data_IF_163540037989
#
_entry.id   IF_163540037989
#
_cell.length_a   1.000
_cell.length_b   1.000
_cell.length_c   1.000
_cell.angle_alpha   90.00
_cell.angle_beta   90.00
_cell.angle_gamma   90.00
#
_symmetry.space_group_name_H-M   'P 1'
#
loop_
_entity.id
_entity.type
_entity.pdbx_description
1 polymer ?
#
# COMPACT_ATOMS: atom_id res chain seq x y z
N UNK A 1 37.40 -8.93 -17.77
CA UNK A 1 36.81 -7.30 -17.82
C UNK A 1 35.12 -7.22 -17.94
N UNK A 2 34.89 -8.06 -18.77
CA UNK A 2 32.87 -7.91 -18.99
C UNK A 2 31.92 -8.69 -17.99
N UNK A 3 32.39 -9.63 -17.15
CA UNK A 3 32.00 -9.71 -15.94
C UNK A 3 31.50 -8.44 -14.85
N UNK A 4 32.46 -7.97 -15.15
CA UNK A 4 32.59 -6.96 -13.88
C UNK A 4 32.00 -5.74 -13.99
N UNK A 5 31.73 -5.42 -15.62
CA UNK A 5 30.77 -4.67 -15.98
C UNK A 5 29.20 -4.82 -15.62
N UNK A 6 28.89 -5.82 -16.11
CA UNK A 6 27.81 -6.35 -15.90
C UNK A 6 27.14 -6.96 -14.82
N UNK A 7 27.95 -7.00 -13.63
CA UNK A 7 27.65 -7.00 -12.53
C UNK A 7 27.22 -5.80 -12.35
N UNK A 8 27.97 -4.54 -12.00
CA UNK A 8 27.76 -2.95 -11.54
C UNK A 8 26.51 -2.64 -12.44
N UNK A 9 25.99 -3.05 -13.71
CA UNK A 9 25.21 -2.73 -14.33
C UNK A 9 23.96 -3.28 -13.64
N UNK A 10 24.10 -4.41 -13.41
CA UNK A 10 23.18 -5.05 -12.63
C UNK A 10 22.31 -4.78 -11.70
N UNK A 11 23.51 -4.02 -10.43
CA UNK A 11 23.59 -3.38 -9.35
C UNK A 11 22.89 -2.31 -9.40
N UNK A 12 23.39 -1.36 -10.55
CA UNK A 12 22.66 0.34 -10.21
C UNK A 12 21.17 -0.37 -11.27
N UNK A 13 20.68 -1.21 -12.16
CA UNK A 13 19.34 -1.15 -12.49
C UNK A 13 18.68 -1.76 -10.96
N UNK A 14 18.62 -2.88 -10.15
CA UNK A 14 18.63 -3.23 -8.96
C UNK A 14 18.38 -2.17 -7.96
N UNK A 15 19.60 -1.37 -7.95
CA UNK A 15 19.16 0.14 -7.22
C UNK A 15 18.06 0.89 -7.35
N UNK A 16 17.82 0.98 -8.42
CA UNK A 16 16.98 1.69 -9.13
C UNK A 16 15.33 1.40 -8.79
N UNK A 17 14.98 0.50 -8.39
CA UNK A 17 13.79 -0.26 -7.86
C UNK A 17 13.43 -0.25 -6.39
N UNK A 18 14.35 -0.41 -6.48
CA UNK A 18 14.56 -0.61 -4.56
C UNK A 18 13.85 1.02 -3.52
N UNK A 19 14.51 2.12 -4.08
CA UNK A 19 13.54 3.34 -3.29
C UNK A 19 12.51 3.07 -3.39
N UNK A 20 11.33 2.79 -4.30
CA UNK A 20 9.98 2.80 -4.49
C UNK A 20 9.62 1.56 -3.42
N UNK A 21 10.07 0.68 -3.68
CA UNK A 21 9.75 -0.72 -2.14
C UNK A 21 9.64 -0.10 -1.34
N UNK A 22 10.61 0.63 -0.85
CA UNK A 22 11.09 0.50 0.62
C UNK A 22 9.84 1.86 0.49
N UNK A 23 9.91 3.29 0.12
CA UNK A 23 9.05 3.89 0.18
C UNK A 23 7.40 3.13 0.64
N UNK A 24 7.27 2.24 -0.57
CA UNK A 24 5.67 1.52 -0.85
C UNK A 24 5.35 0.65 1.00
N UNK A 25 6.50 -0.27 1.46
CA UNK A 25 6.94 -0.78 2.54
C UNK A 25 6.62 0.11 3.69
N UNK A 26 7.41 1.80 4.34
CA UNK A 26 7.38 2.23 4.38
C UNK A 26 5.81 3.24 4.83
N UNK A 27 5.06 3.94 3.69
CA UNK A 27 4.04 4.43 4.05
C UNK A 27 3.03 3.24 4.57
N UNK A 28 2.67 2.12 4.16
CA UNK A 28 2.26 0.80 5.06
C UNK A 28 2.29 0.57 6.08
N UNK A 29 3.52 0.60 6.69
CA UNK A 29 3.66 0.74 8.06
C UNK A 29 3.22 1.93 8.96
N UNK A 30 3.84 2.87 8.39
CA UNK A 30 3.38 4.42 8.86
C UNK A 30 1.33 4.35 8.34
N UNK A 31 0.75 4.13 8.04
CA UNK A 31 -0.34 3.87 7.73
C UNK A 31 -1.04 2.96 9.07
N UNK A 32 -0.54 1.45 8.86
CA UNK A 32 -0.99 0.39 9.89
C UNK A 32 -0.81 1.11 11.44
N UNK A 33 0.02 1.42 11.87
CA UNK A 33 0.87 2.37 13.26
C UNK A 33 -0.24 2.77 13.50
N UNK A 34 -0.61 3.90 12.86
CA UNK A 34 -1.93 5.52 12.65
C UNK A 34 -3.10 4.70 13.20
N UNK A 35 -3.21 3.62 12.11
CA UNK A 35 -4.86 3.20 12.36
C UNK A 35 -4.61 2.43 13.88
N UNK A 36 -3.81 1.57 14.29
CA UNK A 36 -3.43 0.48 15.44
C UNK A 36 -3.53 1.65 16.56
N UNK A 37 -2.94 2.91 16.32
CA UNK A 37 -2.91 3.80 17.46
C UNK A 37 -4.69 4.13 17.84
N UNK A 38 -5.32 4.46 16.72
CA UNK A 38 -6.54 4.73 17.27
C UNK A 38 -7.08 3.19 18.06
N UNK A 39 -6.92 2.37 17.45
CA UNK A 39 -7.82 1.11 17.80
C UNK A 39 -7.15 1.29 19.51
N UNK A 40 -6.24 1.22 19.82
CA UNK A 40 -5.88 0.68 20.98
C UNK A 40 -5.70 1.73 21.98
N UNK A 41 -5.66 3.39 21.59
CA UNK A 41 -6.41 4.35 22.53
C UNK A 41 -7.63 4.67 22.68
N UNK A 42 -8.61 3.90 22.18
CA UNK A 42 -9.61 4.67 22.04
C UNK A 42 -10.94 3.53 22.28
N UNK A 43 -10.50 2.51 21.82
CA UNK A 43 -11.18 0.85 22.15
C UNK A 43 -10.94 0.43 23.39
N UNK A 44 -9.55 -0.81 23.06
CA UNK A 44 -9.28 -1.35 24.09
C UNK A 44 -8.05 -2.68 23.84
N UNK A 45 -7.11 -3.00 24.46
CA UNK A 45 -5.89 -3.84 24.33
C UNK A 45 -6.60 -5.13 23.38
N UNK A 46 -8.00 -5.66 23.21
CA UNK A 46 -8.87 -6.64 23.01
C UNK A 46 -8.26 -6.61 21.24
N UNK A 47 -7.88 -5.30 20.68
CA UNK A 47 -7.56 -5.45 19.32
C UNK A 47 -5.94 -5.50 19.06
N UNK A 48 -5.10 -6.07 19.86
CA UNK A 48 -3.80 -6.41 19.25
C UNK A 48 -3.96 -7.58 18.50
N UNK A 49 -5.12 -8.26 17.90
CA UNK A 49 -5.34 -9.68 17.15
C UNK A 49 -5.16 -8.13 15.49
N UNK A 50 -5.53 -7.51 15.68
CA UNK A 50 -5.05 -6.19 14.21
C UNK A 50 -3.59 -6.69 14.03
N UNK A 51 -3.00 -5.90 15.23
CA UNK A 51 -1.07 -5.75 15.00
C UNK A 51 -0.58 -7.21 14.37
N UNK A 52 -1.15 -8.96 14.54
CA UNK A 52 -0.71 -9.88 14.29
C UNK A 52 -0.89 -9.57 12.55
N UNK A 53 -2.71 -9.32 12.34
CA UNK A 53 -2.70 -9.19 10.99
C UNK A 53 -2.05 -7.99 10.10
N UNK A 54 -1.53 -7.56 10.51
CA UNK A 54 -0.74 -6.10 9.93
C UNK A 54 0.71 -6.80 9.82
N UNK A 55 0.94 -7.63 10.58
CA UNK A 55 2.61 -8.85 10.65
C UNK A 55 2.36 -9.43 9.45
N UNK A 56 0.98 -9.65 9.07
CA UNK A 56 0.93 -11.15 8.36
C UNK A 56 1.15 -10.38 6.80
N UNK A 57 -0.21 -9.12 6.50
CA UNK A 57 -0.30 -8.59 5.48
C UNK A 57 0.96 -7.83 4.76
N UNK A 58 1.97 -7.40 5.65
CA UNK A 58 3.60 -7.12 5.60
C UNK A 58 4.29 -7.78 5.10
N UNK A 59 3.92 -9.10 5.63
CA UNK A 59 5.01 -10.16 5.53
C UNK A 59 4.82 -10.65 3.52
N UNK A 60 3.16 -10.47 3.32
CA UNK A 60 2.59 -10.80 2.54
C UNK A 60 3.19 -9.65 0.80
N UNK A 61 3.22 -8.53 1.80
CA UNK A 61 3.35 -7.44 0.78
C UNK A 61 5.12 -7.23 0.39
N UNK A 62 5.90 -7.68 1.40
CA UNK A 62 7.63 -8.32 0.98
C UNK A 62 7.96 -9.65 0.09
N UNK A 63 6.83 -10.08 0.65
CA UNK A 63 6.85 -11.42 -0.85
C UNK A 63 6.74 -11.34 -1.69
N UNK A 64 5.48 -10.76 -1.81
CA UNK A 64 5.53 -9.84 -3.67
C UNK A 64 6.15 -9.08 -3.99
N UNK A 65 6.84 -8.56 -3.33
CA UNK A 65 7.90 -7.21 -4.08
C UNK A 65 9.10 -8.24 -4.04
N UNK A 66 9.48 -9.40 -3.46
CA UNK A 66 10.77 -10.09 -3.53
C UNK A 66 10.60 -11.06 -4.72
N UNK A 67 9.25 -11.29 -4.67
CA UNK A 67 8.75 -12.14 -6.01
C UNK A 67 9.00 -11.20 -7.32
N UNK A 68 8.74 -10.26 -7.41
CA UNK A 68 8.34 -9.62 -8.22
C UNK A 68 9.82 -8.84 -9.00
N UNK A 69 10.71 -8.58 -8.15
CA UNK A 69 12.50 -8.37 -8.29
C UNK A 69 13.20 -9.62 -8.64
N UNK A 70 12.83 -10.76 -8.47
CA UNK A 70 13.43 -11.90 -8.81
C UNK A 70 13.64 -12.34 -9.76
N UNK A 71 12.07 -11.80 -10.53
CA UNK A 71 11.34 -12.37 -11.72
C UNK A 71 12.33 -11.71 -13.24
N UNK A 72 12.57 -10.60 -12.83
CA UNK A 72 13.42 -9.75 -13.87
C UNK A 72 14.63 -10.27 -14.49
N UNK A 73 15.24 -10.70 -13.51
CA UNK A 73 16.09 -11.71 -13.61
C UNK A 73 16.73 -13.23 -14.69
N UNK A 74 15.54 -13.56 -15.09
CA UNK A 74 14.88 -14.89 -15.65
C UNK A 74 14.54 -14.43 -16.63
N UNK A 75 13.93 -14.07 -17.00
CA UNK A 75 13.63 -13.30 -18.70
C UNK A 75 13.94 -14.35 -19.92
N UNK A 76 14.25 -15.69 -19.99
CA UNK A 76 14.31 -16.29 -21.67
C UNK A 76 14.05 -17.28 -21.55
N UNK A 77 13.38 -18.30 -21.04
CA UNK A 77 12.90 -19.33 -21.24
C UNK A 77 11.82 -20.23 -20.64
N UNK A 78 10.94 -19.54 -20.19
CA UNK A 78 9.52 -19.83 -19.49
C UNK A 78 8.23 -18.83 -19.68
N UNK A 79 8.42 -18.08 -20.98
CA UNK A 79 7.40 -17.52 -21.02
C UNK A 79 5.86 -17.35 -21.26
N UNK A 80 5.72 -19.36 -21.43
CA UNK A 80 4.09 -19.31 -21.81
C UNK A 80 3.51 -19.95 -20.14
N UNK A 81 3.83 -20.53 -19.42
CA UNK A 81 3.26 -21.40 -18.45
C UNK A 81 3.05 -20.77 -17.17
N UNK A 82 4.01 -19.64 -16.90
CA UNK A 82 4.05 -18.91 -15.70
C UNK A 82 2.76 -17.34 -15.57
N UNK A 83 3.06 -17.12 -16.84
CA UNK A 83 1.89 -15.59 -16.76
C UNK A 83 0.63 -16.13 -16.55
N UNK A 84 -0.35 -17.13 -16.04
CA UNK A 84 -1.18 -17.06 -15.33
C UNK A 84 -1.54 -17.37 -14.40
N UNK A 85 -0.55 -17.78 -13.58
CA UNK A 85 -0.05 -17.72 -12.05
C UNK A 85 0.35 -16.23 -11.27
N UNK A 86 1.02 -15.86 -11.65
CA UNK A 86 1.65 -14.26 -11.81
C UNK A 86 1.18 -13.42 -11.50
N UNK A 87 0.17 -13.16 -12.46
CA UNK A 87 -1.11 -12.35 -12.22
C UNK A 87 -1.60 -11.52 -11.10
N UNK A 88 -1.21 -11.81 -9.83
CA UNK A 88 -2.45 -11.99 -8.73
C UNK A 88 -1.40 -11.89 -7.28
N UNK A 89 -0.19 -12.08 -7.10
CA UNK A 89 0.48 -11.89 -5.60
C UNK A 89 0.64 -10.48 -5.40
N UNK A 90 1.01 -9.49 -6.30
CA UNK A 90 0.87 -8.03 -6.42
C UNK A 90 -0.71 -7.79 -6.03
N UNK A 91 -1.58 -7.94 -6.54
CA UNK A 91 -3.07 -7.64 -6.64
C UNK A 91 -3.48 -8.34 -5.26
N UNK A 92 -3.26 -9.72 -4.59
CA UNK A 92 -3.71 -9.76 -3.24
C UNK A 92 -3.06 -9.37 -2.16
N UNK A 93 -2.02 -9.17 -1.82
CA UNK A 93 -1.34 -8.03 -1.60
C UNK A 93 -2.14 -6.80 -0.82
N UNK A 94 -2.13 -6.17 -2.44
CA UNK A 94 -2.86 -4.45 -2.00
C UNK A 94 -4.38 -5.05 -1.96
N UNK A 95 -4.66 -5.83 -2.01
CA UNK A 95 -6.39 -6.20 -1.55
C UNK A 95 -6.19 -6.56 -0.05
N UNK A 96 -5.24 -7.08 0.35
CA UNK A 96 -5.10 -7.72 1.47
C UNK A 96 -4.71 -6.39 2.19
N UNK A 97 -4.14 -5.30 2.33
CA UNK A 97 -3.85 -3.79 2.82
C UNK A 97 -4.95 -3.35 2.59
N UNK A 98 -5.70 -3.14 1.61
CA UNK A 98 -7.09 -2.13 1.41
C UNK A 98 -8.32 -3.03 2.49
N UNK A 99 -8.64 -4.41 2.43
CA UNK A 99 -9.33 -5.27 3.18
C UNK A 99 -9.22 -4.87 5.23
N UNK A 100 -7.54 -4.93 5.30
CA UNK A 100 -7.59 -4.73 6.89
C UNK A 100 -7.62 -3.28 7.23
N UNK A 101 -7.09 -2.27 6.21
CA UNK A 101 -7.00 -1.10 6.36
C UNK A 101 -9.08 -0.47 6.70
N UNK A 102 -9.23 -0.98 5.58
CA UNK A 102 -10.81 -0.45 5.89
C UNK A 102 -11.79 -1.53 7.00
N UNK A 103 -11.21 -2.64 7.27
CA UNK A 103 -11.85 -3.31 7.91
C UNK A 103 -11.40 -2.45 9.54
N UNK A 104 -10.28 -1.76 10.06
CA UNK A 104 -10.45 -1.14 11.42
C UNK A 104 -10.82 0.28 11.23
N UNK A 105 -10.90 1.31 9.82
CA UNK A 105 -12.02 2.17 9.56
C UNK A 105 -12.99 2.15 10.13
N UNK A 106 -13.82 0.91 9.55
CA UNK A 106 -14.87 0.41 9.86
C UNK A 106 -15.11 0.56 11.61
N UNK A 107 -14.63 -0.42 12.38
CA UNK A 107 -14.37 -0.83 13.50
C UNK A 107 -14.48 0.92 14.62
N UNK A 108 -13.32 2.04 13.59
CA UNK A 108 -12.84 3.03 14.48
C UNK A 108 -14.35 4.29 14.71
N UNK A 109 -14.80 4.30 12.62
CA UNK A 109 -16.53 4.49 12.85
C UNK A 109 -17.54 4.21 13.32
N UNK A 110 -17.38 2.55 14.04
CA UNK A 110 -18.74 2.11 14.21
C UNK A 110 -18.66 2.53 15.89
N UNK A 111 -17.39 2.28 16.50
CA UNK A 111 -17.37 2.76 18.10
C UNK A 111 -17.54 3.91 18.28
N UNK A 112 -17.30 5.06 17.47
CA UNK A 112 -17.06 6.54 17.45
C UNK A 112 -15.71 6.92 18.41
N UNK A 113 -14.46 5.78 17.80
CA UNK A 113 -13.45 6.09 18.73
C UNK A 113 -12.28 6.55 17.54
N UNK A 114 -12.71 7.77 17.41
CA UNK A 114 -11.61 9.16 17.32
C UNK A 114 -11.76 10.16 18.12
N UNK A 115 -10.78 11.19 17.82
CA UNK A 115 -10.67 12.34 18.48
C UNK A 115 -11.55 13.30 18.20
N UNK A 116 -12.31 14.25 19.21
CA UNK A 116 -13.06 15.04 18.97
C UNK A 116 -12.74 16.56 17.89
N UNK A 117 -13.00 17.02 17.49
CA UNK A 117 -12.03 17.94 16.51
C UNK A 117 -11.35 19.20 17.37
N UNK A 118 -12.14 19.35 19.01
CA UNK A 118 -11.16 20.00 19.91
C UNK A 118 -10.14 19.42 20.65
N UNK A 119 -9.72 18.79 20.55
CA UNK A 119 -8.45 17.89 21.19
C UNK A 119 -7.30 18.45 20.33
N UNK A 120 -6.32 19.00 21.42
CA UNK A 120 -4.83 19.54 21.04
C UNK A 120 -4.38 18.72 20.34
N UNK A 121 -4.51 17.75 20.79
CA UNK A 121 -3.48 16.47 20.22
C UNK A 121 -2.83 16.41 18.93
N UNK A 122 -1.64 16.03 18.50
CA UNK A 122 -0.91 15.53 17.74
C UNK A 122 -1.78 14.69 16.79
N UNK A 123 -2.40 13.55 17.28
CA UNK A 123 -3.22 12.80 16.61
C UNK A 123 -4.52 12.62 16.62
N UNK A 124 -4.94 14.25 15.87
CA UNK A 124 -6.52 14.38 15.97
C UNK A 124 -7.03 13.83 14.34
N UNK A 125 -8.05 14.63 14.24
CA UNK A 125 -8.64 14.02 13.14
C UNK A 125 -8.45 14.21 11.64
N UNK A 126 -7.38 14.95 12.01
CA UNK A 126 -6.61 15.53 10.53
C UNK A 126 -5.70 13.91 10.26
N UNK A 127 -4.93 13.49 11.07
CA UNK A 127 -4.22 12.35 11.59
C UNK A 127 -4.68 10.97 10.31
N UNK A 128 -5.76 11.41 11.30
CA UNK A 128 -7.06 9.56 10.15
C UNK A 128 -6.90 9.84 9.13
N UNK A 129 -7.62 11.12 8.44
CA UNK A 129 -7.57 11.81 7.19
C UNK A 129 -6.46 11.26 6.47
N UNK A 130 -5.09 11.71 7.02
CA UNK A 130 -4.08 11.76 6.15
C UNK A 130 -3.72 9.90 6.18
N UNK A 131 -4.23 9.01 7.48
CA UNK A 131 -3.93 7.89 7.47
C UNK A 131 -4.28 7.12 6.11
N UNK A 132 -5.83 7.45 5.93
CA UNK A 132 -6.22 6.80 4.87
C UNK A 132 -6.02 7.46 3.19
N UNK A 133 -5.76 8.47 3.08
CA UNK A 133 -4.87 9.23 1.93
C UNK A 133 -3.72 8.45 1.55
N UNK A 134 -3.01 7.78 2.52
CA UNK A 134 -1.90 6.78 2.49
C UNK A 134 -1.89 6.28 2.18
N UNK A 135 -2.83 5.66 1.70
CA UNK A 135 -3.73 3.89 1.16
C UNK A 135 -2.94 4.29 -0.50
N UNK A 136 -3.85 5.68 -0.86
CA UNK A 136 -3.33 5.95 -1.99
C UNK A 136 -2.28 5.98 -2.58
N UNK A 137 -1.11 6.53 -1.88
CA UNK A 137 0.42 6.65 -2.46
C UNK A 137 1.16 5.05 -1.81
N UNK A 138 0.34 4.08 -0.94
CA UNK A 138 0.95 3.19 -0.59
C UNK A 138 0.38 2.06 -2.35
N UNK A 139 -0.39 2.45 -3.05
CA UNK A 139 -0.79 1.68 -4.10
C UNK A 139 0.10 1.87 -5.55
N UNK A 140 0.09 3.69 -5.69
CA UNK A 140 1.12 4.09 -6.20
C UNK A 140 2.72 3.34 -6.66
N UNK A 141 3.01 3.39 -5.49
CA UNK A 141 4.56 2.73 -5.14
C UNK A 141 4.41 1.32 -5.56
N UNK A 142 3.10 0.55 -5.04
CA UNK A 142 3.00 -0.76 -5.09
C UNK A 142 3.34 -0.84 -6.46
N UNK A 143 2.26 -0.14 -7.43
CA UNK A 143 2.15 -0.48 -8.93
C UNK A 143 3.43 -0.14 -9.86
N UNK A 144 3.83 0.90 -9.53
CA UNK A 144 5.28 1.55 -9.79
C UNK A 144 6.85 0.51 -9.85
N UNK A 145 6.47 -0.13 -8.54
CA UNK A 145 7.42 -1.61 -8.08
C UNK A 145 7.48 -1.95 -8.87
N UNK A 146 5.98 -2.84 -9.31
CA UNK A 146 5.80 -4.16 -10.10
C UNK A 146 5.30 -3.78 -11.74
N UNK A 147 5.42 -2.64 -12.03
CA UNK A 147 5.21 -2.91 -13.45
C UNK A 147 6.24 -1.92 -13.79
N UNK A 148 7.02 -2.13 -14.31
CA UNK A 148 7.96 -1.28 -15.14
C UNK A 148 7.81 -1.20 -16.67
N UNK A 149 6.59 -0.62 -17.34
CA UNK A 149 6.67 -0.85 -18.70
C UNK A 149 6.66 0.33 -19.37
N UNK A 150 7.81 -0.58 -20.74
CA UNK A 150 8.05 0.65 -21.78
C UNK A 150 7.42 1.76 -22.34
N UNK A 151 7.77 3.00 -22.80
CA UNK A 151 7.14 4.44 -23.33
C UNK A 151 6.67 3.46 -24.52
N UNK A 152 5.03 3.64 -24.29
CA UNK A 152 4.30 3.79 -25.62
C UNK A 152 3.32 2.73 -25.81
N UNK A 153 3.23 1.32 -24.40
CA UNK A 153 2.78 0.26 -24.50
C UNK A 153 1.59 0.47 -23.93
N UNK A 154 0.26 -0.56 -24.67
CA UNK A 154 -0.57 -0.34 -24.43
C UNK A 154 -0.65 -0.90 -22.13
N UNK A 155 -0.31 -1.49 -22.45
CA UNK A 155 0.38 -2.04 -21.05
C UNK A 155 0.05 -0.24 -19.51
N UNK A 156 0.86 0.64 -20.43
CA UNK A 156 1.46 1.30 -19.67
C UNK A 156 -0.16 2.63 -19.84
N UNK A 157 -0.70 2.61 -20.60
CA UNK A 157 -2.15 2.94 -20.65
C UNK A 157 -2.98 2.42 -19.77
N UNK A 158 -3.04 1.41 -19.54
CA UNK A 158 -3.86 0.36 -18.68
C UNK A 158 -3.62 0.63 -17.15
N UNK A 159 -2.27 1.07 -16.99
CA UNK A 159 -1.78 1.57 -15.61
C UNK A 159 -2.47 2.55 -15.62
N UNK A 160 -1.88 3.45 -16.46
CA UNK A 160 -2.20 4.97 -16.62
C UNK A 160 -3.94 5.23 -16.16
N UNK A 161 -4.66 4.42 -17.01
CA UNK A 161 -6.22 4.13 -16.08
C UNK A 161 -6.17 3.86 -15.24
N UNK A 162 -5.78 2.81 -14.65
CA UNK A 162 -6.09 2.23 -13.41
C UNK A 162 -5.63 3.09 -12.21
N UNK A 163 -4.46 4.16 -12.32
CA UNK A 163 -4.40 4.61 -11.41
C UNK A 163 -4.95 5.82 -11.31
N UNK A 164 -5.34 6.49 -12.30
CA UNK A 164 -5.98 7.72 -12.44
C UNK A 164 -7.33 7.39 -11.22
N UNK A 165 -8.34 6.02 -11.63
CA UNK A 165 -9.26 5.82 -11.32
C UNK A 165 -9.42 5.61 -9.38
N UNK A 166 -8.21 4.46 -9.37
CA UNK A 166 -8.06 3.95 -8.12
C UNK A 166 -7.86 5.06 -6.98
N UNK A 167 -7.49 5.53 -7.40
CA UNK A 167 -6.37 6.91 -6.73
C UNK A 167 -7.30 7.96 -6.49
N UNK A 168 -8.69 8.47 -7.61
CA UNK A 168 -9.32 9.33 -7.16
C UNK A 168 -10.41 8.98 -6.82
N UNK A 169 -10.86 7.47 -6.61
CA UNK A 169 -12.04 6.84 -5.54
C UNK A 169 -11.55 6.35 -4.36
N UNK A 170 -9.97 6.51 -4.14
CA UNK A 170 -9.75 7.01 -2.70
C UNK A 170 -9.78 8.06 -2.06
N UNK A 171 -9.49 8.95 -2.94
CA UNK A 171 -9.38 10.58 -2.06
C UNK A 171 -11.46 10.83 -2.01
N UNK A 172 -11.54 10.39 -3.48
CA UNK A 172 -13.02 10.65 -2.80
C UNK A 172 -13.84 9.95 -1.47
N UNK A 173 -13.42 8.80 -0.90
CA UNK A 173 -13.59 7.98 -0.25
C UNK A 173 -12.93 8.93 1.30
N UNK A 174 -12.38 9.79 1.27
CA UNK A 174 -11.46 10.86 2.26
C UNK A 174 -12.75 11.58 2.37
N UNK A 175 -13.00 12.47 1.29
CA UNK A 175 -14.37 13.20 1.56
C UNK A 175 -15.13 13.04 1.92
N UNK A 176 -15.76 11.97 1.50
CA UNK A 176 -17.13 11.62 2.10
C UNK A 176 -16.97 11.38 3.52
N UNK A 177 -15.67 11.07 4.42
CA UNK A 177 -15.81 10.43 5.13
C UNK A 177 -15.22 11.63 6.20
N UNK A 178 -15.05 12.87 5.62
CA UNK A 178 -14.87 14.29 5.98
C UNK A 178 -16.69 14.33 6.86
N UNK A 179 -17.66 14.21 5.94
CA UNK A 179 -19.01 14.59 6.22
C UNK A 179 -18.99 13.78 7.60
N UNK A 180 -18.76 13.00 7.73
CA UNK A 180 -18.89 11.60 9.06
C UNK A 180 -18.84 12.12 10.25
N UNK A 181 -17.33 13.23 10.12
CA UNK A 181 -16.53 14.08 11.64
C UNK A 181 -17.36 15.19 11.39
N UNK A 182 -18.20 16.08 10.66
CA UNK A 182 -18.92 17.32 10.61
C UNK A 182 -20.03 16.53 11.22
N UNK A 183 -20.45 15.94 12.07
CA UNK A 183 -21.73 16.27 12.97
C UNK A 183 -21.95 17.22 13.47
N UNK A 184 -23.11 18.10 12.90
CA UNK A 184 -23.30 19.72 13.88
C UNK A 184 -23.77 18.93 15.06
N UNK A 185 -23.75 19.44 16.20
CA UNK A 185 -24.61 19.28 17.12
C UNK A 185 -25.92 19.89 17.02
#
# INVERSE_FOLDING_TARGET
MNRCINAKVQLCSKIHHVPAALMCVFFYILQAFVLDYYLINFLNFLFICFLVADLFVLVALVVSIIYGSTKMDRQRSAELAQTRMMFSLSWVSWLLININASAKIIIIIEYNAWPLEKDPSFFGPNVFKTAIALSSCIFLFLLTTQHDAPLGSERRSYISDLTDNVILDILDTVDILEVFFTKED
#
